data_IF_960525276062
#
_entry.id   IF_960525276062
#
_cell.length_a   1.000
_cell.length_b   1.000
_cell.length_c   1.000
_cell.angle_alpha   90.00
_cell.angle_beta   90.00
_cell.angle_gamma   90.00
#
_symmetry.space_group_name_H-M   'P 1'
#
loop_
_entity.id
_entity.type
_entity.pdbx_description
1 polymer ?
#
# COMPACT_ATOMS: atom_id res chain seq x y z
N UNK A 1 -14.56 -9.97 -16.92
CA UNK A 1 -14.00 -11.39 -16.91
C UNK A 1 -14.72 -11.56 -15.30
N UNK A 2 -15.50 -12.67 -15.52
CA UNK A 2 -16.27 -13.01 -14.18
C UNK A 2 -15.44 -13.67 -13.35
N UNK A 3 -14.85 -13.16 -12.31
CA UNK A 3 -14.07 -14.28 -11.22
C UNK A 3 -15.60 -14.73 -10.48
N UNK A 4 -15.53 -16.16 -10.11
CA UNK A 4 -16.36 -17.04 -9.68
C UNK A 4 -16.44 -16.97 -8.21
N UNK A 5 -17.89 -16.59 -7.34
CA UNK A 5 -17.27 -16.35 -5.98
C UNK A 5 -17.04 -17.92 -4.71
N UNK A 6 -15.99 -17.77 -4.39
CA UNK A 6 -15.33 -18.82 -3.27
C UNK A 6 -14.25 -18.36 -2.53
N UNK A 7 -14.80 -18.73 -0.61
CA UNK A 7 -14.24 -18.16 0.57
C UNK A 7 -12.74 -18.43 0.30
N UNK A 8 -11.99 -17.34 0.28
CA UNK A 8 -10.38 -17.30 0.44
C UNK A 8 -9.95 -16.94 1.65
N UNK A 9 -8.79 -17.00 1.82
CA UNK A 9 -8.18 -16.60 3.73
C UNK A 9 -7.02 -15.84 3.15
N UNK A 10 -7.05 -14.10 4.00
CA UNK A 10 -5.96 -13.25 3.49
C UNK A 10 -4.69 -13.78 3.79
N UNK A 11 -3.52 -12.65 3.76
CA UNK A 11 -2.24 -12.91 4.80
C UNK A 11 -2.57 -12.81 6.14
N UNK A 12 -3.68 -12.25 6.90
CA UNK A 12 -4.08 -11.79 8.31
C UNK A 12 -4.55 -13.56 8.71
N UNK A 13 -4.99 -14.14 8.08
CA UNK A 13 -5.61 -15.59 8.58
C UNK A 13 -6.96 -15.12 8.37
N UNK A 14 -7.97 -13.93 7.79
CA UNK A 14 -9.08 -13.85 7.97
C UNK A 14 -9.73 -14.50 6.73
N UNK A 15 -10.75 -15.28 7.00
CA UNK A 15 -11.71 -15.76 5.93
C UNK A 15 -12.71 -15.15 5.30
N UNK A 16 -12.95 -14.63 3.72
CA UNK A 16 -13.81 -13.71 3.31
C UNK A 16 -14.49 -14.36 1.97
N UNK A 17 -15.54 -14.15 1.52
CA UNK A 17 -16.18 -14.73 0.59
C UNK A 17 -15.67 -13.54 -0.58
N UNK A 18 -15.26 -13.95 -2.05
CA UNK A 18 -15.14 -13.63 -3.29
C UNK A 18 -16.27 -13.66 -3.77
N UNK A 19 -16.86 -12.58 -4.48
CA UNK A 19 -18.15 -12.01 -4.75
C UNK A 19 -17.30 -12.52 -6.67
N UNK A 20 -18.78 -12.15 -7.49
CA UNK A 20 -18.29 -12.20 -9.17
C UNK A 20 -18.63 -10.63 -9.53
N UNK A 21 -17.43 -10.20 -9.46
CA UNK A 21 -17.31 -8.62 -9.79
C UNK A 21 -16.74 -8.72 -11.21
N UNK A 22 -17.00 -7.73 -12.29
CA UNK A 22 -16.06 -7.36 -13.13
C UNK A 22 -15.35 -6.01 -13.16
N UNK A 23 -14.43 -6.12 -13.14
CA UNK A 23 -13.22 -4.70 -13.03
C UNK A 23 -13.41 -4.17 -13.97
N UNK A 24 -14.18 -2.63 -13.78
CA UNK A 24 -14.33 -1.52 -14.69
C UNK A 24 -12.81 -1.06 -14.77
N UNK A 25 -12.81 0.01 -16.26
CA UNK A 25 -11.63 0.62 -15.88
C UNK A 25 -11.60 1.58 -14.85
N UNK A 26 -12.63 1.93 -14.27
CA UNK A 26 -12.39 3.28 -12.74
C UNK A 26 -11.60 2.20 -11.71
N UNK A 27 -11.75 1.45 -11.77
CA UNK A 27 -11.38 0.33 -10.58
C UNK A 27 -9.75 -0.08 -10.83
N UNK A 28 -9.60 -0.37 -12.09
CA UNK A 28 -8.07 -0.28 -12.20
C UNK A 28 -7.72 1.09 -12.20
N UNK A 29 -7.73 2.06 -12.35
CA UNK A 29 -7.24 2.87 -12.40
C UNK A 29 -7.10 3.21 -10.23
N UNK A 30 -8.28 3.11 -10.12
CA UNK A 30 -8.07 2.74 -7.85
C UNK A 30 -7.18 2.05 -7.62
N UNK A 31 -6.92 0.98 -8.48
CA UNK A 31 -6.12 -0.02 -8.08
C UNK A 31 -4.51 0.27 -8.62
N UNK A 32 -3.92 0.93 -9.42
CA UNK A 32 -2.84 1.47 -9.48
C UNK A 32 -2.97 2.95 -9.12
N UNK A 33 -3.49 3.37 -8.74
CA UNK A 33 -3.24 4.81 -7.61
C UNK A 33 -3.15 4.04 -5.84
N UNK A 34 -4.12 2.84 -5.54
CA UNK A 34 -3.70 2.43 -4.71
C UNK A 34 -2.27 1.62 -4.04
N UNK A 35 -1.77 1.17 -5.04
CA UNK A 35 -0.36 0.28 -5.17
C UNK A 35 0.73 1.31 -5.31
N UNK A 36 0.32 2.22 -5.99
CA UNK A 36 1.50 3.43 -6.22
C UNK A 36 1.91 4.50 -4.54
N UNK A 37 0.56 4.40 -3.91
CA UNK A 37 0.49 4.79 -2.98
C UNK A 37 0.71 3.74 -1.58
N UNK A 38 0.35 2.76 -1.58
CA UNK A 38 1.32 1.66 -0.93
C UNK A 38 2.77 1.46 -0.99
N UNK A 39 3.08 1.68 -2.00
CA UNK A 39 4.73 1.46 -2.62
C UNK A 39 5.39 2.98 -2.23
N UNK A 40 4.78 3.99 -2.62
CA UNK A 40 5.35 5.24 -1.84
C UNK A 40 5.41 5.30 -0.53
N UNK A 41 4.27 5.21 -0.06
CA UNK A 41 4.32 5.40 1.19
C UNK A 41 4.50 4.73 2.45
N UNK A 42 4.04 3.25 2.20
CA UNK A 42 4.31 2.30 3.03
C UNK A 42 3.07 1.85 3.87
N UNK A 43 2.17 2.66 3.38
CA UNK A 43 1.11 2.48 4.02
C UNK A 43 0.34 0.84 4.28
N UNK A 44 -0.13 0.69 5.72
CA UNK A 44 -0.98 -0.81 5.24
C UNK A 44 -1.97 -0.68 4.98
N UNK A 45 -2.64 -2.15 4.37
CA UNK A 45 -3.84 -2.27 3.89
C UNK A 45 -4.87 -1.65 4.10
N UNK A 46 -5.33 -1.80 5.39
CA UNK A 46 -6.17 -1.00 6.19
C UNK A 46 -5.98 0.31 6.48
N UNK A 47 -5.11 0.71 6.32
CA UNK A 47 -4.39 2.26 6.83
C UNK A 47 -5.01 3.18 5.03
N UNK A 48 -4.58 2.15 4.15
CA UNK A 48 -4.55 2.89 2.32
C UNK A 48 -6.31 2.85 2.20
N UNK A 49 -7.00 1.74 2.56
CA UNK A 49 -8.81 1.46 2.59
C UNK A 49 -9.30 2.65 3.49
N UNK A 50 -8.92 3.12 4.74
CA UNK A 50 -9.36 4.10 5.35
C UNK A 50 -9.44 5.67 5.29
N UNK A 51 -8.37 5.86 4.03
CA UNK A 51 -8.15 7.17 3.28
C UNK A 51 -9.23 8.15 3.13
N UNK A 52 -9.63 9.00 3.32
CA UNK A 52 -10.57 10.05 2.91
C UNK A 52 -9.68 11.39 2.20
N UNK A 53 -10.76 11.80 1.39
CA UNK A 53 -10.22 12.86 0.50
C UNK A 53 -9.75 13.87 1.34
N UNK A 54 -10.17 14.37 2.91
CA UNK A 54 -9.98 14.72 3.79
C UNK A 54 -8.17 14.73 4.26
N UNK A 55 -7.68 13.52 4.25
CA UNK A 55 -6.72 13.05 4.85
C UNK A 55 -5.44 13.20 3.69
N UNK A 56 -5.27 13.86 2.88
CA UNK A 56 -4.81 14.38 1.48
C UNK A 56 -4.75 15.51 0.85
N UNK A 57 -3.09 16.09 1.68
CA UNK A 57 -2.70 17.44 1.15
C UNK A 57 -2.49 17.51 0.40
N UNK A 58 -2.97 17.76 -1.03
CA UNK A 58 -2.75 18.32 -2.64
C UNK A 58 -1.27 19.36 -2.65
N UNK A 59 -1.16 20.53 -1.63
CA UNK A 59 -0.40 21.56 -2.03
C UNK A 59 0.88 20.73 -1.52
N UNK A 60 1.26 19.99 -0.23
CA UNK A 60 2.54 19.78 -0.07
C UNK A 60 2.71 18.19 -0.52
N UNK A 61 1.62 17.40 -1.16
CA UNK A 61 2.00 16.37 -1.32
C UNK A 61 2.11 15.16 0.09
N UNK A 62 1.39 15.20 0.87
CA UNK A 62 1.45 14.40 2.02
C UNK A 62 -0.14 13.69 2.03
N UNK A 63 0.22 12.60 3.02
CA UNK A 63 -0.94 12.00 3.17
C UNK A 63 -0.86 11.88 4.92
N UNK A 64 -2.08 11.90 5.99
CA UNK A 64 -1.81 12.29 6.51
C UNK A 64 -2.37 10.47 7.25
N UNK A 65 -1.62 10.04 8.35
CA UNK A 65 -2.46 8.66 8.36
C UNK A 65 -3.35 8.38 10.13
N UNK A 66 -4.11 8.81 10.00
CA UNK A 66 -5.28 9.15 11.42
C UNK A 66 -6.25 7.62 11.95
N UNK A 67 -6.40 6.38 11.13
CA UNK A 67 -7.40 5.38 10.94
C UNK A 67 -7.16 4.50 10.13
N UNK A 68 -7.80 3.33 10.49
CA UNK A 68 -7.22 1.95 9.51
C UNK A 68 -8.72 1.14 9.69
N UNK A 69 -8.87 0.68 8.73
CA UNK A 69 -9.99 -0.28 8.59
C UNK A 69 -9.50 -1.91 9.35
N UNK A 70 -10.45 -2.61 9.53
CA UNK A 70 -10.01 -3.95 10.19
C UNK A 70 -11.51 -4.35 10.19
N UNK A 71 -11.17 -6.19 10.48
CA UNK A 71 -12.90 -6.73 9.96
C UNK A 71 -12.84 -7.56 11.59
N UNK A 72 -14.28 -6.75 11.64
CA UNK A 72 -14.55 -7.29 13.02
C UNK A 72 -16.37 -8.12 12.34
N UNK A 73 -16.33 -9.54 13.35
CA UNK A 73 -17.56 -9.94 12.88
C UNK A 73 -17.75 -9.82 11.33
N UNK A 74 -16.98 -10.27 10.61
CA UNK A 74 -17.30 -10.35 8.88
C UNK A 74 -17.31 -8.96 8.31
N UNK A 75 -17.69 -7.57 9.15
CA UNK A 75 -17.96 -6.67 9.12
C UNK A 75 -16.76 -5.52 8.78
N UNK A 76 -16.32 -4.94 7.62
CA UNK A 76 -15.19 -3.79 7.87
C UNK A 76 -15.87 -2.91 8.57
N UNK A 77 -14.71 -2.35 9.75
CA UNK A 77 -14.85 -1.58 10.64
C UNK A 77 -13.72 -0.82 10.53
N UNK A 78 -14.05 0.86 10.29
CA UNK A 78 -12.41 2.19 10.32
C UNK A 78 -12.77 2.54 11.91
N UNK A 79 -11.34 1.68 12.41
CA UNK A 79 -11.01 2.60 13.83
C UNK A 79 -9.99 3.56 13.63
N UNK A 80 -9.65 3.96 14.32
CA UNK A 80 -8.70 5.11 15.24
C UNK A 80 -7.28 3.87 15.85
N UNK A 81 -6.35 4.29 15.20
CA UNK A 81 -5.24 3.48 15.53
C UNK A 81 -4.89 3.39 17.01
N UNK A 82 -4.38 2.18 17.47
CA UNK A 82 -4.75 1.34 18.90
C UNK A 82 -3.39 2.33 19.62
N UNK A 83 -2.19 3.07 18.79
CA UNK A 83 -0.86 3.66 19.26
C UNK A 83 -0.54 5.03 18.62
N UNK A 84 0.15 5.78 19.72
CA UNK A 84 0.30 7.07 18.97
C UNK A 84 0.86 7.67 18.42
N UNK A 85 2.36 6.50 17.90
CA UNK A 85 3.03 6.29 16.88
C UNK A 85 2.70 5.94 15.32
N UNK A 86 1.14 5.61 15.94
CA UNK A 86 0.83 5.21 13.80
C UNK A 86 -0.19 6.51 13.28
N UNK A 87 -0.51 7.44 14.69
CA UNK A 87 -0.53 8.58 13.33
C UNK A 87 0.27 9.60 13.07
N UNK A 88 0.80 9.49 12.01
CA UNK A 88 1.47 10.38 11.13
C UNK A 88 1.16 10.92 10.11
N UNK A 89 2.20 11.75 9.70
CA UNK A 89 2.15 12.26 7.95
C UNK A 89 3.27 11.77 6.99
N UNK A 90 2.89 11.27 5.92
CA UNK A 90 4.01 10.56 4.80
C UNK A 90 4.00 11.19 3.65
N UNK A 91 5.31 11.51 3.10
CA UNK A 91 5.06 12.64 2.17
C UNK A 91 5.02 11.70 0.56
N UNK A 92 4.11 11.71 -0.09
CA UNK A 92 4.35 10.96 -1.87
C UNK A 92 4.54 12.13 -2.85
N UNK A 93 5.36 11.42 -3.87
CA UNK A 93 5.85 12.16 -5.42
C UNK A 93 4.67 12.89 -5.79
N UNK A 94 4.71 14.01 -5.90
CA UNK A 94 3.87 15.16 -7.01
C UNK A 94 3.45 14.62 -7.88
N UNK A 95 3.61 13.61 -8.80
CA UNK A 95 3.21 12.84 -9.75
C UNK A 95 1.70 11.80 -9.62
N UNK A 96 1.42 11.63 -8.27
CA UNK A 96 1.08 10.94 -7.39
C UNK A 96 -0.41 12.00 -6.96
N UNK A 97 -0.03 12.98 -6.87
CA UNK A 97 -1.41 13.99 -6.30
C UNK A 97 -2.15 14.34 -7.96
N UNK A 98 -1.27 14.28 -9.35
CA UNK A 98 -2.05 14.53 -10.15
C UNK A 98 -3.00 13.25 -10.39
N UNK A 99 -2.60 11.85 -10.22
CA UNK A 99 -3.46 10.82 -10.50
C UNK A 99 -4.70 10.87 -9.27
N UNK A 100 -4.28 11.16 -7.80
CA UNK A 100 -5.41 11.45 -6.84
C UNK A 100 -6.46 12.34 -7.36
N UNK A 101 -5.91 13.64 -8.09
CA UNK A 101 -7.02 14.50 -8.17
C UNK A 101 -7.52 13.98 -9.43
N UNK A 102 -6.92 13.46 -10.73
CA UNK A 102 -8.02 12.57 -11.49
C UNK A 102 -9.01 11.89 -11.02
N UNK A 103 -8.60 11.28 -10.31
CA UNK A 103 -9.49 9.79 -9.84
C UNK A 103 -10.65 10.52 -8.66
N UNK A 104 -10.21 11.91 -8.11
CA UNK A 104 -11.28 12.51 -7.33
C UNK A 104 -12.16 12.77 -8.08
N UNK A 105 -11.79 13.42 -9.17
CA UNK A 105 -12.92 13.81 -10.66
C UNK A 105 -13.87 13.09 -11.12
N UNK A 106 -12.59 12.41 -11.28
CA UNK A 106 -13.79 10.74 -12.10
C UNK A 106 -14.73 10.21 -10.53
N UNK A 107 -14.62 10.16 -9.58
CA UNK A 107 -15.49 9.86 -8.21
C UNK A 107 -16.89 11.07 -8.44
N UNK A 108 -16.39 11.86 -8.88
CA UNK A 108 -17.74 13.08 -8.65
C UNK A 108 -18.65 13.03 -9.56
N UNK A 109 -17.82 12.70 -11.06
CA UNK A 109 -18.76 12.23 -12.34
C UNK A 109 -19.87 11.16 -12.03
N UNK A 110 -19.13 10.36 -11.21
CA UNK A 110 -19.72 8.53 -10.83
C UNK A 110 -20.64 9.14 -9.60
N UNK A 111 -20.31 9.99 -9.10
CA UNK A 111 -21.54 10.00 -8.18
C UNK A 111 -22.54 11.44 -8.38
N UNK A 112 -22.78 12.21 -9.27
CA UNK A 112 -23.56 12.76 -9.80
C UNK A 112 -24.01 11.64 -10.59
N UNK A 113 -23.55 10.98 -11.61
CA UNK A 113 -24.62 9.92 -12.31
C UNK A 113 -25.30 9.14 -11.38
N UNK A 114 -25.08 8.56 -10.09
CA UNK A 114 -25.35 7.67 -9.07
C UNK A 114 -26.71 8.16 -8.54
N UNK A 115 -26.45 10.10 -8.78
CA UNK A 115 -27.53 10.89 -7.75
C UNK A 115 -28.15 9.91 -6.50
N UNK A 116 -29.15 9.62 -6.10
CA UNK A 116 -29.84 9.22 -5.26
C UNK A 116 -29.44 7.37 -4.27
N UNK A 117 -28.73 7.35 -5.30
CA UNK A 117 -28.46 5.84 -4.76
C UNK A 117 -27.16 5.51 -4.52
N UNK A 118 -26.39 6.46 -4.71
CA UNK A 118 -24.60 6.73 -4.09
C UNK A 118 -25.33 6.60 -2.96
N UNK A 119 -24.32 5.86 -1.99
CA UNK A 119 -23.67 5.14 -0.43
C UNK A 119 -22.95 5.59 0.12
N UNK A 120 -22.03 6.03 -0.59
CA UNK A 120 -20.61 6.58 -0.49
C UNK A 120 -20.48 7.83 0.44
N UNK A 121 -19.27 7.58 1.73
CA UNK A 121 -18.93 8.75 2.05
C UNK A 121 -17.51 9.67 1.11
N UNK A 122 -16.79 10.51 1.98
CA UNK A 122 -15.81 10.63 1.24
C UNK A 122 -14.15 9.96 1.46
N UNK A 123 -14.27 8.57 1.01
CA UNK A 123 -13.50 7.54 0.70
C UNK A 123 -12.36 7.37 -0.91
N UNK A 124 -11.78 7.43 -0.58
CA UNK A 124 -10.76 7.93 -2.12
C UNK A 124 -10.97 6.24 -2.45
N UNK A 125 -10.80 4.72 -1.48
CA UNK A 125 -10.96 3.69 -2.63
C UNK A 125 -12.39 3.49 -2.42
N UNK A 126 -13.36 3.10 -3.32
CA UNK A 126 -14.20 2.98 -3.18
C UNK A 126 -15.15 1.45 -4.34
N UNK A 127 -16.26 1.17 -4.05
CA UNK A 127 -17.05 0.36 -4.73
C UNK A 127 -17.84 1.32 -6.04
N UNK A 128 -18.52 1.17 -6.85
CA UNK A 128 -19.23 1.13 -7.69
C UNK A 128 -20.37 2.50 -6.69
N UNK A 129 -21.01 2.02 -6.40
CA UNK A 129 -22.00 2.33 -5.11
C UNK A 129 -21.46 3.69 -4.27
N UNK A 130 -20.21 3.96 -4.90
CA UNK A 130 -19.64 4.80 -3.33
C UNK A 130 -19.41 4.39 -1.77
N UNK A 131 -19.50 3.01 -1.60
CA UNK A 131 -19.08 2.53 -0.40
C UNK A 131 -17.86 2.00 -0.37
N UNK A 132 -17.22 2.26 1.00
CA UNK A 132 -16.04 1.72 0.92
C UNK A 132 -15.32 0.58 0.23
N UNK A 133 -13.73 0.53 -0.51
CA UNK A 133 -13.85 -0.65 -1.54
C UNK A 133 -13.51 -1.97 -0.32
N UNK A 134 -13.89 -3.08 -0.65
CA UNK A 134 -13.37 -4.22 -0.04
C UNK A 134 -12.17 -4.63 0.31
N UNK A 135 -12.08 -5.08 1.74
CA UNK A 135 -10.80 -5.46 2.33
C UNK A 135 -10.01 -6.13 1.41
N UNK A 136 -10.92 -7.36 0.74
CA UNK A 136 -9.81 -8.56 -0.09
C UNK A 136 -9.37 -7.64 -1.11
N UNK A 137 -10.10 -7.09 -1.87
CA UNK A 137 -10.31 -6.31 -3.31
C UNK A 137 -8.29 -6.12 -3.14
N UNK A 138 -7.86 -5.36 -3.00
CA UNK A 138 -6.36 -4.63 -2.83
C UNK A 138 -5.46 -5.94 -3.09
N UNK A 139 -5.71 -7.29 -2.28
CA UNK A 139 -4.70 -8.31 -2.01
C UNK A 139 -5.44 -9.26 -3.19
N UNK A 140 -6.68 -9.33 -3.68
CA UNK A 140 -6.88 -10.01 -5.06
C UNK A 140 -6.50 -9.24 -6.11
N UNK A 141 -6.55 -7.95 -6.68
CA UNK A 141 -6.04 -7.33 -7.59
C UNK A 141 -4.65 -7.55 -7.98
N UNK A 142 -3.21 -7.49 -6.26
CA UNK A 142 -2.31 -7.73 -6.68
C UNK A 142 -1.65 -9.10 -6.74
N UNK A 143 -2.52 -10.50 -6.78
CA UNK A 143 -2.23 -11.46 -7.25
C UNK A 143 -2.73 -11.87 -9.05
N UNK A 144 -4.25 -11.08 -8.74
CA UNK A 144 -4.09 -11.01 -10.35
C UNK A 144 -2.95 -10.22 -11.21
N UNK A 145 -2.48 -9.27 -10.42
CA UNK A 145 -1.93 -8.40 -11.67
C UNK A 145 -0.25 -9.40 -11.90
N UNK A 146 0.21 -10.19 -10.47
CA UNK A 146 1.24 -11.19 -10.43
C UNK A 146 0.83 -12.32 -11.63
N UNK A 147 -0.51 -12.75 -12.21
CA UNK A 147 -0.65 -13.70 -12.65
C UNK A 147 -0.40 -13.35 -13.89
N UNK A 148 -0.79 -12.08 -14.05
CA UNK A 148 -0.98 -11.54 -15.67
C UNK A 148 0.34 -11.40 -16.49
N UNK A 149 1.32 -10.87 -15.33
CA UNK A 149 2.80 -10.47 -15.18
C UNK A 149 3.23 -11.75 -15.78
N UNK A 150 3.32 -13.08 -15.27
CA UNK A 150 4.41 -14.16 -14.84
C UNK A 150 3.32 -15.13 -16.53
N UNK A 151 1.92 -14.44 -16.88
CA UNK A 151 1.68 -15.53 -17.99
C UNK A 151 2.70 -15.57 -19.24
N UNK A 152 3.18 -16.49 -19.81
CA UNK A 152 3.72 -16.90 -21.00
C UNK A 152 5.21 -16.38 -20.64
N UNK A 153 5.52 -16.13 -19.29
CA UNK A 153 7.02 -15.79 -18.64
C UNK A 153 7.67 -17.31 -18.80
N UNK A 154 8.78 -17.41 -18.78
CA UNK A 154 9.64 -18.70 -17.89
C UNK A 154 9.92 -18.59 -16.41
N UNK A 155 9.82 -19.60 -16.06
CA UNK A 155 9.52 -19.81 -14.78
C UNK A 155 10.82 -18.72 -13.73
N UNK A 156 12.37 -18.62 -14.02
CA UNK A 156 13.24 -17.91 -14.12
C UNK A 156 12.72 -16.11 -13.67
N UNK A 157 11.83 -15.71 -14.89
CA UNK A 157 11.22 -14.52 -14.63
C UNK A 157 10.20 -14.09 -14.18
N UNK A 158 9.27 -15.16 -13.56
CA UNK A 158 8.34 -15.18 -12.98
C UNK A 158 8.39 -14.20 -11.54
N UNK A 159 7.38 -13.69 -11.04
CA UNK A 159 7.56 -13.23 -9.65
C UNK A 159 6.35 -14.12 -9.04
N UNK A 160 6.89 -14.18 -7.69
CA UNK A 160 6.48 -14.81 -6.40
C UNK A 160 4.54 -14.60 -6.27
N UNK A 161 4.03 -15.13 -5.35
CA UNK A 161 3.02 -14.92 -4.80
C UNK A 161 3.30 -13.81 -3.70
N UNK A 162 3.33 -12.48 -3.69
CA UNK A 162 3.42 -11.99 -2.39
C UNK A 162 2.43 -11.37 -1.48
N UNK A 163 2.06 -11.40 -0.56
CA UNK A 163 1.00 -10.70 0.42
C UNK A 163 1.22 -9.25 0.24
N UNK A 164 -0.48 -8.55 0.28
CA UNK A 164 -0.25 -7.30 -0.25
C UNK A 164 0.70 -6.45 1.10
N UNK A 165 1.23 -6.87 2.22
CA UNK A 165 1.79 -6.30 3.14
C UNK A 165 3.29 -6.26 2.53
N UNK A 166 3.30 -7.23 1.82
CA UNK A 166 5.33 -7.12 0.89
C UNK A 166 5.21 -5.84 -0.12
N UNK A 167 4.33 -5.21 -0.25
CA UNK A 167 4.55 -3.67 -1.12
C UNK A 167 5.05 -2.81 -0.02
N UNK A 168 4.61 -3.03 1.34
CA UNK A 168 5.24 -1.97 2.53
C UNK A 168 6.86 -2.46 2.54
N UNK A 169 7.01 -3.77 2.85
CA UNK A 169 8.54 -4.64 2.73
C UNK A 169 9.31 -3.72 2.08
N UNK A 170 8.73 -4.30 0.12
CA UNK A 170 9.63 -3.34 -0.55
C UNK A 170 9.60 -2.26 -0.29
N UNK A 171 8.54 -1.20 0.06
CA UNK A 171 8.99 -0.03 0.47
C UNK A 171 9.92 0.45 1.45
N UNK A 172 10.17 -0.33 2.21
CA UNK A 172 11.32 0.06 3.15
C UNK A 172 13.05 -0.56 2.80
N UNK A 173 12.41 -1.88 2.25
CA UNK A 173 13.96 -2.41 1.86
C UNK A 173 14.59 -1.17 0.56
N UNK A 174 13.73 -0.71 -0.37
CA UNK A 174 14.04 0.27 -0.99
C UNK A 174 14.98 1.30 -0.42
N UNK A 175 14.15 2.32 0.39
CA UNK A 175 14.89 3.11 1.33
C UNK A 175 15.80 2.83 2.27
N UNK A 176 16.05 1.38 2.78
CA UNK A 176 17.38 1.52 3.46
C UNK A 176 18.43 1.02 2.18
N UNK A 177 17.93 0.17 0.97
CA UNK A 177 19.26 0.18 0.21
C UNK A 177 19.55 1.45 -0.48
N UNK A 178 18.88 2.53 -0.33
CA UNK A 178 19.21 4.04 -0.53
C UNK A 178 20.03 4.83 0.71
N UNK A 179 20.60 4.14 1.39
CA UNK A 179 20.68 4.32 2.45
C UNK A 179 20.24 5.76 3.65
N UNK A 180 18.86 5.55 3.46
CA UNK A 180 17.93 6.02 4.38
C UNK A 180 18.15 5.82 5.95
N UNK A 181 18.45 6.86 6.92
CA UNK A 181 18.26 6.54 7.87
C UNK A 181 16.75 5.76 9.00
N UNK A 182 17.23 4.85 9.33
CA UNK A 182 16.30 3.84 10.01
C UNK A 182 15.80 3.88 11.00
N UNK A 183 15.69 5.23 11.57
CA UNK A 183 14.51 5.62 12.18
C UNK A 183 13.89 6.18 11.42
N UNK A 184 14.24 7.43 10.78
CA UNK A 184 13.38 7.75 9.93
C UNK A 184 12.43 7.05 8.75
N UNK A 185 12.76 5.76 8.48
CA UNK A 185 12.54 4.89 8.03
C UNK A 185 11.09 4.09 8.21
N UNK A 186 11.21 3.63 9.90
CA UNK A 186 10.71 3.28 10.76
C UNK A 186 9.53 4.16 11.69
N UNK A 187 9.54 5.50 11.34
CA UNK A 187 8.80 6.26 11.64
C UNK A 187 7.87 6.75 10.35
N UNK A 188 8.17 6.62 8.82
CA UNK A 188 7.45 6.60 7.95
C UNK A 188 6.76 5.37 8.13
N UNK A 189 6.67 4.34 8.21
CA UNK A 189 5.79 3.08 7.94
C UNK A 189 5.30 3.51 9.67
N UNK A 190 5.47 3.82 10.63
CA UNK A 190 4.82 3.94 11.91
C UNK A 190 5.08 2.92 12.96
N UNK A 191 6.18 2.17 12.25
CA UNK A 191 6.41 0.90 13.92
C UNK A 191 6.78 1.56 14.99
N UNK A 192 5.97 0.77 16.32
CA UNK A 192 6.01 1.38 17.38
C UNK A 192 7.39 0.56 18.16
N UNK A 193 8.70 0.06 17.38
CA UNK A 193 9.85 -0.31 17.86
C UNK A 193 10.87 -0.32 16.51
N UNK A 194 11.94 0.39 16.16
CA UNK A 194 13.03 0.95 15.33
C UNK A 194 13.60 -0.82 15.12
N UNK A 195 13.65 -1.73 16.06
CA UNK A 195 14.03 -3.15 16.02
C UNK A 195 12.78 -3.83 15.17
N UNK A 196 11.84 -3.51 14.88
CA UNK A 196 10.89 -4.22 13.94
C UNK A 196 11.53 -3.86 12.14
N UNK A 197 11.76 -2.74 12.29
CA UNK A 197 12.54 -2.22 10.69
C UNK A 197 13.47 -2.91 10.99
N UNK A 198 14.67 -2.79 11.70
CA UNK A 198 16.10 -3.93 11.67
C UNK A 198 15.92 -5.48 11.12
N UNK A 199 14.89 -5.95 12.28
CA UNK A 199 14.44 -7.64 11.62
C UNK A 199 14.41 -8.23 10.65
N UNK A 200 13.43 -7.10 9.85
CA UNK A 200 12.79 -7.58 8.61
C UNK A 200 13.73 -7.28 7.48
N UNK A 201 14.70 -6.24 7.69
CA UNK A 201 15.51 -5.98 6.52
C UNK A 201 17.28 -6.19 7.12
N UNK A 202 17.58 -7.58 7.88
CA UNK A 202 18.63 -7.81 8.52
C UNK A 202 19.93 -8.22 7.29
N UNK A 203 19.11 -8.85 6.20
CA UNK A 203 19.75 -8.78 5.34
C UNK A 203 20.48 -7.72 4.39
N UNK A 204 19.87 -6.83 4.07
CA UNK A 204 20.07 -5.02 4.22
C UNK A 204 21.19 -4.59 4.46
N UNK A 205 21.23 -5.53 5.93
CA UNK A 205 22.20 -4.32 6.87
C UNK A 205 23.60 -5.24 6.92
N UNK A 206 23.52 -6.62 6.67
CA UNK A 206 24.93 -7.60 6.16
C UNK A 206 25.35 -7.08 4.91
N UNK A 207 24.72 -6.78 3.88
CA UNK A 207 25.51 -5.98 2.47
C UNK A 207 26.28 -4.85 2.73
N UNK A 208 25.41 -3.97 3.66
CA UNK A 208 25.64 -2.20 3.88
C UNK A 208 27.25 -2.53 5.08
N UNK A 209 27.34 -3.35 6.04
CA UNK A 209 28.25 -3.69 6.58
C UNK A 209 29.81 -4.15 5.63
N UNK A 210 29.15 -4.72 5.03
CA UNK A 210 31.09 -5.74 3.34
C UNK A 210 30.86 -3.90 2.96
N UNK A 211 30.23 -3.13 2.24
CA UNK A 211 30.55 -2.31 1.62
C UNK A 211 30.84 -0.90 2.77
N UNK A 212 30.99 -1.09 3.75
CA UNK A 212 31.62 -0.22 4.66
C UNK A 212 32.59 -0.48 4.90
N UNK A 213 33.14 -1.72 5.11
CA UNK A 213 34.23 -2.56 5.17
C UNK A 213 35.56 -1.79 4.27
N UNK A 214 34.48 -2.53 3.01
CA UNK A 214 35.28 -2.00 1.80
C UNK A 214 35.51 -0.24 1.77
N UNK A 215 34.91 0.61 1.85
CA UNK A 215 35.17 1.91 2.30
C UNK A 215 36.56 2.33 3.31
N UNK A 216 36.35 1.71 3.93
CA UNK A 216 37.25 1.75 5.70
C UNK A 216 39.09 1.49 5.03
N UNK A 217 38.53 0.16 4.07
CA UNK A 217 39.94 -0.36 3.16
C UNK A 217 40.28 0.84 2.30
N UNK A 218 39.21 1.15 1.59
CA UNK A 218 39.93 2.36 0.27
C UNK A 218 40.39 3.35 1.13
N UNK A 219 39.74 4.02 2.58
CA UNK A 219 40.02 5.18 3.38
C UNK A 219 41.45 4.80 3.77
N UNK A 220 42.07 3.91 4.33
CA UNK A 220 43.14 3.12 5.13
C UNK A 220 44.45 2.77 4.36
N UNK A 221 43.97 1.78 2.84
CA UNK A 221 45.41 2.17 1.98
C UNK A 221 45.90 3.57 1.23
N UNK A 222 45.39 4.16 1.49
CA UNK A 222 45.62 5.25 0.66
C UNK A 222 46.30 6.33 1.32
N UNK A 223 46.71 5.83 2.92
CA UNK A 223 47.57 6.43 3.92
C UNK A 223 49.21 5.38 3.86
N UNK A 224 49.18 4.06 3.54
CA UNK A 224 50.41 3.19 3.15
C UNK A 224 50.99 3.08 1.65
#
# INVERSE_FOLDING_TARGET
MRVGGHTRVDDTGIAYTVGDYEITREMQEQIKVLFNLAIYTGLRKGELLALKWSDIDFKNDLVRVSKAVTIVDGEQVCKAPKTKTSYRTVSFPHFLANRLKALQIAELERRFQFGKDWQGEDWIFIQDNGRMMSYSTPYEALQDAIKRYNDGRKPSDQLPAIPFHGLRHTSATLLIASQQDIKTVSNRLGHAQTSTTMNIYAHALQESDRKASDVLESLLAKEA
#
